data_IF_989208108191
#
_entry.id   IF_989208108191
#
_cell.length_a   1.000
_cell.length_b   1.000
_cell.length_c   1.000
_cell.angle_alpha   90.00
_cell.angle_beta   90.00
_cell.angle_gamma   90.00
#
_symmetry.space_group_name_H-M   'P 1'
#
loop_
_entity.id
_entity.type
_entity.pdbx_description
1 polymer ?
#
# COMPACT_ATOMS: atom_id res chain seq x y z
N UNK A 1 5.04 -68.03 24.24
CA UNK A 1 6.62 -67.43 24.26
C UNK A 1 6.45 -67.03 22.77
N UNK A 2 7.50 -66.07 23.37
CA UNK A 2 8.29 -65.19 22.07
C UNK A 2 8.76 -65.77 20.86
N UNK A 3 8.27 -65.93 19.82
CA UNK A 3 8.62 -67.20 18.85
C UNK A 3 10.46 -66.47 18.27
N UNK A 4 10.49 -65.65 18.43
CA UNK A 4 12.00 -64.97 18.20
C UNK A 4 12.67 -64.27 19.38
N UNK A 5 12.46 -64.86 20.22
CA UNK A 5 13.57 -65.61 21.11
C UNK A 5 14.45 -67.00 21.16
N UNK A 6 15.96 -66.82 21.58
CA UNK A 6 16.27 -68.01 21.35
C UNK A 6 15.53 -69.44 21.62
N UNK A 7 15.11 -69.59 23.01
CA UNK A 7 14.05 -70.43 22.99
C UNK A 7 12.87 -70.58 22.63
N UNK A 8 12.54 -69.81 21.99
CA UNK A 8 11.38 -69.80 21.36
C UNK A 8 11.69 -70.44 20.04
N UNK A 9 12.60 -69.67 19.11
CA UNK A 9 13.15 -70.83 17.83
C UNK A 9 13.67 -71.92 17.84
N UNK A 10 14.58 -71.99 18.67
CA UNK A 10 15.00 -73.95 19.21
C UNK A 10 13.86 -74.50 19.16
N UNK A 11 12.59 -74.18 20.45
CA UNK A 11 11.60 -75.00 20.49
C UNK A 11 10.52 -74.95 19.50
N UNK A 12 10.48 -74.41 18.11
CA UNK A 12 9.85 -74.02 17.29
C UNK A 12 10.56 -75.61 15.89
N UNK A 13 12.22 -74.74 16.03
CA UNK A 13 12.45 -76.00 14.97
C UNK A 13 12.66 -77.21 15.34
N UNK A 14 13.31 -77.53 16.81
CA UNK A 14 13.11 -78.51 17.11
C UNK A 14 11.50 -79.55 17.19
N UNK A 15 10.91 -78.52 17.36
CA UNK A 15 8.91 -79.44 17.05
C UNK A 15 8.78 -79.51 15.55
N UNK A 16 9.46 -78.82 14.91
CA UNK A 16 8.99 -79.06 12.98
C UNK A 16 9.76 -79.96 12.56
N UNK A 17 11.22 -80.44 13.36
CA UNK A 17 12.41 -81.29 12.94
C UNK A 17 11.74 -82.64 13.61
N UNK A 18 11.16 -82.95 14.66
CA UNK A 18 10.88 -84.16 15.18
C UNK A 18 9.01 -84.12 14.57
N UNK A 19 8.51 -83.40 14.60
CA UNK A 19 7.28 -84.20 13.93
C UNK A 19 7.64 -84.63 12.51
N UNK A 20 8.11 -84.00 11.76
CA UNK A 20 8.81 -83.76 10.26
C UNK A 20 9.58 -85.18 10.18
N UNK A 21 10.57 -85.41 10.75
CA UNK A 21 10.90 -86.56 10.86
C UNK A 21 10.77 -88.09 11.14
N UNK A 22 10.15 -87.65 12.66
CA UNK A 22 9.34 -88.98 12.95
C UNK A 22 7.99 -89.44 12.91
N UNK A 23 7.19 -88.81 12.27
CA UNK A 23 6.07 -88.42 11.71
C UNK A 23 5.25 -88.65 13.46
N UNK A 24 5.65 -88.50 14.60
CA UNK A 24 5.27 -88.95 15.64
C UNK A 24 4.86 -87.50 16.44
N UNK A 25 3.80 -87.10 16.91
CA UNK A 25 3.59 -85.74 17.89
C UNK A 25 4.82 -85.46 18.67
N UNK A 26 5.00 -84.15 18.86
CA UNK A 26 6.51 -83.36 19.79
C UNK A 26 5.90 -83.97 21.16
N UNK A 27 4.62 -83.60 21.25
CA UNK A 27 3.99 -83.88 22.61
C UNK A 27 4.23 -85.09 23.31
N UNK A 28 4.73 -86.20 22.57
CA UNK A 28 4.92 -87.44 23.29
C UNK A 28 5.97 -87.72 23.40
N UNK A 29 6.72 -86.86 23.53
CA UNK A 29 8.34 -86.79 24.47
C UNK A 29 8.24 -86.52 25.81
N UNK A 30 9.08 -86.95 26.67
CA UNK A 30 8.84 -86.68 28.07
C UNK A 30 9.53 -85.20 28.24
N UNK A 31 9.57 -84.63 28.70
CA UNK A 31 9.91 -83.65 29.67
C UNK A 31 11.10 -83.00 29.23
N UNK A 32 11.93 -83.96 30.00
CA UNK A 32 13.38 -84.11 30.01
C UNK A 32 14.21 -84.08 28.56
N UNK A 33 13.47 -84.85 27.75
CA UNK A 33 13.78 -85.30 26.89
C UNK A 33 13.68 -83.90 25.41
N UNK A 34 12.65 -83.46 25.83
CA UNK A 34 12.66 -82.02 24.79
C UNK A 34 13.53 -80.84 25.41
N UNK A 35 13.16 -80.88 26.33
CA UNK A 35 14.33 -79.97 27.46
C UNK A 35 15.69 -79.83 27.01
N UNK A 36 16.23 -80.93 26.40
CA UNK A 36 17.47 -81.44 26.56
C UNK A 36 17.56 -80.90 24.90
N UNK A 37 16.65 -81.21 23.85
CA UNK A 37 16.42 -81.32 22.55
C UNK A 37 16.43 -79.88 22.42
N UNK A 38 15.64 -78.92 23.04
CA UNK A 38 15.81 -77.54 22.76
C UNK A 38 17.08 -76.80 23.35
N UNK A 39 17.81 -77.35 24.50
CA UNK A 39 19.05 -76.49 24.81
C UNK A 39 19.91 -76.72 23.54
N UNK A 40 20.25 -78.19 22.88
CA UNK A 40 21.09 -78.63 22.49
C UNK A 40 20.89 -77.95 20.63
N UNK A 41 19.81 -77.31 20.41
CA UNK A 41 19.16 -76.53 19.72
C UNK A 41 19.45 -75.08 19.88
N UNK A 42 19.30 -74.69 20.81
CA UNK A 42 19.61 -72.95 21.39
C UNK A 42 20.90 -72.66 21.55
N UNK A 43 21.82 -73.50 22.00
CA UNK A 43 23.58 -73.58 21.91
C UNK A 43 23.81 -73.55 20.47
N UNK A 44 23.18 -74.51 19.62
CA UNK A 44 23.80 -74.49 18.37
C UNK A 44 23.50 -73.11 17.43
N UNK A 45 22.38 -72.55 17.65
CA UNK A 45 21.80 -70.94 17.06
C UNK A 45 22.30 -70.46 17.68
N UNK A 46 23.26 -70.26 18.66
CA UNK A 46 24.11 -69.16 19.51
C UNK A 46 25.90 -69.12 18.80
N UNK A 47 25.84 -70.63 19.18
CA UNK A 47 27.38 -70.34 18.62
C UNK A 47 27.34 -70.43 16.95
N UNK A 48 25.85 -70.94 16.39
CA UNK A 48 26.09 -70.41 14.56
C UNK A 48 26.17 -68.56 14.29
N UNK A 49 25.71 -67.73 15.42
CA UNK A 49 25.58 -66.12 15.44
C UNK A 49 24.17 -66.30 14.68
N UNK A 50 23.27 -66.97 14.39
CA UNK A 50 21.72 -67.09 14.20
C UNK A 50 21.14 -65.98 15.22
N UNK A 51 20.86 -66.28 15.97
CA UNK A 51 19.99 -65.56 17.44
C UNK A 51 20.91 -63.65 17.42
N UNK A 52 22.57 -64.07 17.03
CA UNK A 52 22.74 -63.05 17.10
C UNK A 52 22.36 -61.63 15.62
N UNK A 53 22.04 -62.86 14.41
CA UNK A 53 21.80 -61.81 13.53
C UNK A 53 20.17 -61.74 13.37
N UNK A 54 19.00 -62.34 14.04
CA UNK A 54 18.00 -62.07 14.10
C UNK A 54 17.80 -61.09 15.02
N UNK A 55 18.28 -60.65 15.97
CA UNK A 55 18.14 -60.15 16.68
C UNK A 55 18.99 -58.47 16.42
N UNK A 56 19.85 -58.09 15.48
CA UNK A 56 20.06 -57.59 14.48
C UNK A 56 19.21 -56.87 13.18
N UNK A 57 18.80 -57.68 12.79
CA UNK A 57 17.49 -57.66 11.49
C UNK A 57 16.64 -57.09 13.01
N UNK A 58 16.12 -57.25 13.80
CA UNK A 58 14.91 -57.14 14.07
C UNK A 58 15.21 -55.58 15.00
N UNK A 59 16.13 -55.31 15.37
CA UNK A 59 16.87 -53.91 15.79
C UNK A 59 16.52 -52.97 14.73
N UNK A 60 17.00 -53.51 13.48
CA UNK A 60 17.29 -52.50 12.13
C UNK A 60 15.87 -52.05 11.77
N UNK A 61 15.02 -53.14 11.55
CA UNK A 61 13.48 -53.11 11.21
C UNK A 61 12.66 -51.71 12.63
N UNK A 62 12.81 -52.26 13.70
CA UNK A 62 12.60 -50.78 14.51
C UNK A 62 13.44 -49.49 13.95
N UNK A 63 13.93 -49.67 13.89
CA UNK A 63 14.89 -47.97 13.48
C UNK A 63 14.67 -47.62 12.51
N UNK A 64 14.01 -48.38 11.09
CA UNK A 64 13.29 -48.42 9.97
C UNK A 64 12.03 -48.05 10.45
N UNK A 65 11.02 -48.51 11.12
CA UNK A 65 9.83 -47.94 11.66
C UNK A 65 10.25 -46.54 12.04
N UNK A 66 10.47 -46.32 12.94
CA UNK A 66 11.57 -45.25 13.32
C UNK A 66 11.83 -44.04 12.73
N UNK A 67 12.55 -44.45 11.48
CA UNK A 67 12.63 -43.69 10.36
C UNK A 67 11.45 -43.05 9.54
N UNK A 68 10.81 -44.00 9.66
CA UNK A 68 9.30 -43.57 8.46
C UNK A 68 8.32 -43.03 9.37
N UNK A 69 8.25 -42.85 10.97
CA UNK A 69 7.63 -42.30 11.13
C UNK A 69 8.25 -40.58 11.15
N UNK A 70 9.79 -40.23 11.48
CA UNK A 70 10.27 -39.35 11.05
C UNK A 70 10.22 -38.35 9.94
N UNK A 71 10.65 -39.59 9.04
CA UNK A 71 9.94 -39.05 7.44
C UNK A 71 8.94 -38.29 7.68
N UNK A 72 7.84 -39.40 8.02
CA UNK A 72 6.00 -39.04 7.96
C UNK A 72 5.93 -37.62 8.28
N UNK A 73 6.66 -37.36 9.46
CA UNK A 73 6.69 -35.69 10.25
C UNK A 73 6.85 -34.65 9.71
N UNK A 74 8.55 -34.94 8.71
CA UNK A 74 8.79 -33.88 8.30
C UNK A 74 8.16 -33.68 6.92
N UNK A 75 7.47 -34.92 6.52
CA UNK A 75 6.45 -34.54 5.36
C UNK A 75 4.99 -33.63 5.57
N UNK A 76 4.97 -33.90 6.67
CA UNK A 76 3.77 -33.25 7.58
C UNK A 76 3.93 -31.59 7.63
N UNK A 77 5.49 -31.57 8.57
CA UNK A 77 5.79 -30.04 8.46
C UNK A 77 5.89 -29.11 6.93
N UNK A 78 6.51 -29.76 6.03
CA UNK A 78 7.18 -29.30 4.99
C UNK A 78 5.56 -28.90 4.29
N UNK A 79 4.49 -29.81 4.58
CA UNK A 79 3.40 -29.56 3.47
C UNK A 79 2.41 -28.26 4.51
N UNK A 80 2.91 -28.07 6.07
CA UNK A 80 2.39 -26.97 6.56
C UNK A 80 2.66 -25.10 5.99
N UNK A 81 4.27 -25.77 5.79
CA UNK A 81 4.91 -24.28 5.50
C UNK A 81 4.72 -23.73 4.44
N UNK A 82 4.36 -25.38 3.13
CA UNK A 82 4.53 -24.75 1.78
C UNK A 82 2.23 -23.89 2.02
N UNK A 83 1.55 -24.47 2.79
CA UNK A 83 0.31 -23.77 2.94
C UNK A 83 0.45 -22.34 3.25
N UNK A 84 1.29 -22.21 4.74
CA UNK A 84 1.89 -20.87 4.90
C UNK A 84 2.14 -20.01 3.87
N UNK A 85 3.16 -20.76 3.02
CA UNK A 85 3.62 -19.90 2.12
C UNK A 85 2.39 -18.94 1.47
N UNK A 86 1.83 -20.48 0.57
CA UNK A 86 1.01 -19.81 -0.59
C UNK A 86 0.08 -18.99 0.10
N UNK A 87 -0.49 -19.35 1.35
CA UNK A 87 -1.06 -18.02 1.96
C UNK A 87 -0.93 -16.85 1.79
N UNK A 88 0.54 -16.72 2.44
CA UNK A 88 1.01 -15.20 2.12
C UNK A 88 1.50 -14.67 0.79
N UNK A 89 1.55 -15.55 -0.17
CA UNK A 89 1.76 -15.10 -1.58
C UNK A 89 0.50 -14.85 -2.32
N UNK A 90 -0.68 -15.56 -2.10
CA UNK A 90 -1.97 -14.22 -2.05
C UNK A 90 -2.16 -13.65 -1.72
N UNK A 91 -2.06 -13.56 -0.12
CA UNK A 91 -2.35 -12.18 0.54
C UNK A 91 -1.43 -10.88 -0.11
N UNK A 92 0.22 -11.33 -0.24
CA UNK A 92 0.88 -9.87 -0.90
C UNK A 92 0.80 -10.01 -2.27
N UNK A 93 -0.14 -10.76 -3.20
CA UNK A 93 -0.27 -10.13 -4.36
C UNK A 93 -1.24 -9.52 -4.79
N UNK A 94 -2.23 -9.97 -3.19
CA UNK A 94 -3.89 -8.80 -3.38
C UNK A 94 -3.61 -7.69 -3.10
N UNK A 95 -2.38 -7.70 -2.12
CA UNK A 95 -2.13 -6.30 -1.49
C UNK A 95 -0.98 -5.01 -2.34
N UNK A 96 -0.46 -6.06 -3.07
CA UNK A 96 0.40 -5.63 -4.85
C UNK A 96 -0.69 -4.79 -5.90
N UNK A 97 -1.26 -5.48 -5.91
CA UNK A 97 -3.06 -4.78 -6.46
C UNK A 97 -3.50 -3.78 -6.05
N UNK A 98 -4.03 -3.78 -4.62
CA UNK A 98 -4.75 -2.56 -4.07
C UNK A 98 -3.84 -1.82 -3.89
N UNK A 99 -2.00 -1.82 -3.89
CA UNK A 99 -1.05 -0.32 -3.78
C UNK A 99 -0.73 0.16 -5.23
N UNK A 100 -1.32 -0.82 -6.18
CA UNK A 100 -1.62 -0.32 -7.91
C UNK A 100 -2.34 0.53 -8.16
N UNK A 101 -3.34 -0.19 -7.70
CA UNK A 101 -4.47 0.70 -8.10
C UNK A 101 -5.23 2.03 -7.52
N UNK A 102 -4.58 2.21 -6.00
CA UNK A 102 -4.32 3.47 -4.79
C UNK A 102 -3.43 4.46 -5.56
N UNK A 103 -2.16 3.81 -6.01
CA UNK A 103 -1.09 4.57 -7.13
C UNK A 103 -1.70 4.91 -7.97
N UNK A 104 -2.72 4.71 -8.73
CA UNK A 104 -3.12 5.02 -10.38
C UNK A 104 -4.50 6.26 -9.69
N UNK A 105 -5.13 5.72 -9.13
CA UNK A 105 -5.85 6.75 -8.53
C UNK A 105 -5.50 7.83 -8.03
N UNK A 106 -4.02 7.97 -7.04
CA UNK A 106 -3.30 9.30 -6.25
C UNK A 106 -2.71 9.66 -7.84
N UNK A 107 -2.46 9.31 -9.07
CA UNK A 107 -1.51 9.64 -10.41
C UNK A 107 -2.58 10.81 -10.98
N UNK A 108 -4.06 9.91 -10.81
CA UNK A 108 -4.79 10.18 -12.23
C UNK A 108 -5.76 11.91 -11.06
N UNK A 109 -5.56 11.71 -9.24
CA UNK A 109 -6.05 12.90 -8.77
C UNK A 109 -5.05 13.90 -8.90
N UNK A 110 -4.08 13.69 -8.74
CA UNK A 110 -2.78 14.86 -8.86
C UNK A 110 -2.89 15.76 -10.40
N UNK A 111 -3.20 14.89 -11.53
CA UNK A 111 -3.03 15.17 -12.95
C UNK A 111 -4.58 15.99 -13.00
N UNK A 112 -5.30 15.72 -12.32
CA UNK A 112 -6.87 16.20 -12.27
C UNK A 112 -6.49 17.93 -11.54
N UNK A 113 -5.75 17.87 -10.81
CA UNK A 113 -5.03 19.30 -9.40
C UNK A 113 -4.44 19.95 -10.20
N UNK A 114 -3.31 19.66 -11.10
CA UNK A 114 -2.41 20.04 -11.76
C UNK A 114 -2.97 20.96 -13.05
N UNK A 115 -3.94 20.01 -13.64
CA UNK A 115 -4.78 20.75 -14.83
C UNK A 115 -5.69 21.61 -14.60
N UNK A 116 -6.34 21.60 -13.07
CA UNK A 116 -6.95 22.72 -12.59
C UNK A 116 -6.48 24.15 -12.38
N UNK A 117 -4.85 23.53 -11.44
CA UNK A 117 -4.54 24.91 -10.87
C UNK A 117 -3.84 25.74 -12.50
N UNK A 118 -3.27 24.51 -13.37
CA UNK A 118 -3.05 25.58 -14.93
C UNK A 118 -4.42 26.05 -15.74
N UNK A 119 -5.02 25.80 -15.56
CA UNK A 119 -6.29 26.04 -16.28
C UNK A 119 -6.71 27.38 -15.48
N UNK A 120 -6.29 27.96 -14.12
CA UNK A 120 -6.63 29.11 -13.28
C UNK A 120 -5.77 30.20 -13.54
N UNK A 121 -4.44 29.97 -13.09
CA UNK A 121 -3.52 30.30 -13.81
C UNK A 121 -3.49 30.78 -15.20
N UNK A 122 -3.73 30.36 -16.58
CA UNK A 122 -4.37 30.82 -17.27
C UNK A 122 -5.03 31.77 -17.79
N UNK A 123 -6.27 31.46 -16.61
CA UNK A 123 -7.58 32.06 -16.85
C UNK A 123 -6.79 33.75 -16.38
N UNK A 124 -6.55 33.80 -14.64
CA UNK A 124 -5.37 34.89 -14.36
C UNK A 124 -4.74 35.87 -15.66
N UNK A 125 -3.51 35.01 -16.09
CA UNK A 125 -3.18 35.63 -17.45
C UNK A 125 -3.57 36.33 -18.67
N UNK A 126 -4.95 35.84 -18.77
CA UNK A 126 -5.85 35.88 -19.74
C UNK A 126 -6.40 37.64 -19.25
N UNK A 127 -6.80 37.64 -17.89
CA UNK A 127 -7.09 38.77 -16.95
C UNK A 127 -6.53 39.79 -17.29
N UNK A 128 -5.23 39.43 -16.64
CA UNK A 128 -3.99 40.48 -16.56
C UNK A 128 -4.08 41.09 -18.06
N UNK A 129 -3.25 40.37 -19.11
CA UNK A 129 -3.23 41.17 -20.52
C UNK A 129 -4.98 41.86 -20.65
N UNK A 130 -5.90 41.26 -20.68
CA UNK A 130 -6.93 42.23 -21.58
C UNK A 130 -6.93 43.64 -19.95
N UNK A 131 -6.44 43.69 -18.60
CA UNK A 131 -6.25 44.65 -17.97
C UNK A 131 -5.35 45.37 -18.64
N UNK A 132 -4.37 45.20 -18.89
CA UNK A 132 -2.92 45.93 -19.58
C UNK A 132 -3.68 46.26 -20.87
N UNK A 133 -3.99 45.46 -22.03
CA UNK A 133 -4.90 46.44 -23.62
C UNK A 133 -5.92 47.14 -22.82
N UNK A 134 -6.57 47.31 -21.83
CA UNK A 134 -7.48 48.38 -21.25
C UNK A 134 -6.70 49.29 -20.87
N UNK A 135 -5.92 49.07 -20.28
CA UNK A 135 -4.89 50.63 -19.64
C UNK A 135 -4.10 51.25 -20.62
N UNK A 136 -3.52 50.40 -21.77
CA UNK A 136 -2.99 51.38 -23.18
C UNK A 136 -3.80 52.07 -23.57
N UNK A 137 -5.24 51.64 -24.12
CA UNK A 137 -6.28 52.02 -24.94
C UNK A 137 -6.67 53.21 -24.21
N UNK A 138 -6.86 53.58 -23.26
CA UNK A 138 -6.95 54.53 -22.04
C UNK A 138 -6.31 55.38 -22.01
N UNK A 139 -4.96 55.13 -22.10
CA UNK A 139 -3.59 55.95 -22.02
C UNK A 139 -3.75 56.79 -23.72
N UNK A 140 -3.72 56.23 -24.68
CA UNK A 140 -4.03 56.31 -25.82
C UNK A 140 -4.93 57.08 -26.30
N UNK A 141 -6.15 56.88 -25.76
CA UNK A 141 -7.50 58.10 -25.72
C UNK A 141 -6.85 59.11 -25.15
N UNK A 142 -6.15 59.05 -23.77
CA UNK A 142 -6.00 60.42 -23.11
C UNK A 142 -5.30 61.12 -23.81
N UNK A 143 -3.93 60.53 -24.25
CA UNK A 143 -3.15 61.20 -25.30
C UNK A 143 -3.53 61.78 -26.24
N UNK A 144 -4.59 61.26 -27.27
CA UNK A 144 -4.98 61.96 -28.31
C UNK A 144 -6.15 63.18 -27.57
N UNK A 145 -6.70 62.78 -26.40
CA UNK A 145 -7.48 64.12 -26.29
C UNK A 145 -6.85 65.45 -25.82
N UNK A 146 -5.60 65.10 -25.28
CA UNK A 146 -4.43 66.15 -25.15
C UNK A 146 -4.09 66.92 -25.95
N UNK A 147 -3.36 66.08 -26.96
CA UNK A 147 -3.29 66.38 -28.45
C UNK A 147 -4.27 67.46 -28.85
N UNK A 148 -5.46 67.15 -29.26
CA UNK A 148 -6.79 67.76 -29.23
C UNK A 148 -6.95 69.11 -28.84
N UNK A 149 -6.45 69.07 -27.37
CA UNK A 149 -7.04 69.92 -26.32
C UNK A 149 -5.19 71.57 -26.86
N UNK A 150 -4.44 70.40 -27.29
CA UNK A 150 -3.10 71.23 -27.54
C UNK A 150 -3.33 72.07 -28.82
N UNK A 151 -3.90 71.15 -30.09
CA UNK A 151 -4.51 72.03 -31.12
C UNK A 151 -5.37 72.61 -31.12
N UNK A 152 -6.19 72.91 -30.48
CA UNK A 152 -7.53 73.77 -30.14
C UNK A 152 -6.91 74.99 -29.41
N UNK A 153 -6.00 75.05 -28.55
CA UNK A 153 -5.08 76.03 -28.32
C UNK A 153 -4.55 76.65 -29.16
N UNK A 154 -3.83 75.82 -30.05
CA UNK A 154 -2.98 76.68 -31.15
C UNK A 154 -3.55 77.50 -32.21
N UNK A 155 -4.71 76.41 -32.96
CA UNK A 155 -5.87 77.30 -33.40
C UNK A 155 -6.61 78.63 -32.52
N UNK A 156 -6.29 78.83 -31.32
CA UNK A 156 -7.10 79.80 -30.81
C UNK A 156 -5.97 80.97 -30.86
N UNK A 157 -4.61 80.59 -31.11
CA UNK A 157 -3.71 81.74 -30.60
C UNK A 157 -2.95 82.01 -32.55
N UNK A 158 -3.80 81.68 -33.43
CA UNK A 158 -3.80 81.73 -35.29
C UNK A 158 -4.77 82.69 -35.09
N UNK A 159 -6.36 82.71 -34.19
CA UNK A 159 -7.20 83.99 -34.82
C UNK A 159 -6.53 85.44 -34.73
N UNK A 160 -6.49 86.04 -35.67
CA UNK A 160 -6.04 87.45 -35.32
C UNK A 160 -6.69 88.48 -34.35
N UNK A 161 -5.80 89.46 -34.10
CA UNK A 161 -7.05 90.04 -32.91
C UNK A 161 -7.93 91.00 -33.96
N UNK A 162 -8.89 90.97 -33.39
CA UNK A 162 -10.12 91.70 -34.08
C UNK A 162 -9.78 93.26 -33.40
N UNK A 163 -9.65 94.65 -34.31
CA UNK A 163 -9.42 95.33 -34.08
C UNK A 163 -9.94 96.11 -32.62
N UNK A 164 -10.05 96.57 -31.83
CA UNK A 164 -10.69 97.49 -30.80
C UNK A 164 -10.43 98.55 -30.92
N UNK A 165 -12.19 98.69 -31.33
CA UNK A 165 -12.82 99.75 -31.47
C UNK A 165 -13.60 100.29 -30.00
N UNK A 166 -13.33 101.07 -29.44
CA UNK A 166 -14.32 102.35 -28.22
C UNK A 166 -15.54 102.83 -28.42
N UNK A 167 -16.03 102.92 -28.00
CA UNK A 167 -17.22 103.15 -27.31
C UNK A 167 -18.19 102.60 -26.21
N UNK A 168 -18.42 102.53 -25.20
CA UNK A 168 -18.85 103.80 -24.53
C UNK A 168 -20.69 103.27 -24.13
N UNK A 169 -21.00 103.33 -22.61
CA UNK A 169 -21.84 103.42 -22.01
C UNK A 169 -22.93 102.57 -22.34
N UNK A 170 -24.20 101.62 -21.22
CA UNK A 170 -24.40 102.14 -19.56
C UNK A 170 -24.93 100.91 -18.78
N UNK A 171 -24.74 100.46 -17.10
CA UNK A 171 -25.16 100.05 -16.49
C UNK A 171 -26.91 99.97 -16.92
N UNK A 172 -27.56 98.28 -16.88
CA UNK A 172 -29.05 98.09 -16.08
C UNK A 172 -28.68 96.99 -15.60
N UNK A 173 -29.34 96.59 -14.33
CA UNK A 173 -29.73 95.31 -13.71
C UNK A 173 -30.19 94.37 -14.42
N UNK A 174 -30.08 93.12 -13.35
CA UNK A 174 -31.04 91.89 -14.02
C UNK A 174 -30.54 90.65 -12.71
N UNK A 175 -31.66 90.40 -11.88
CA UNK A 175 -31.11 89.30 -11.31
C UNK A 175 -31.85 88.20 -11.43
N UNK A 176 -31.81 86.66 -11.35
CA UNK A 176 -32.50 85.50 -11.09
C UNK A 176 -31.86 83.84 -11.39
N UNK A 177 -31.93 83.41 -10.06
CA UNK A 177 -31.89 81.90 -10.33
C UNK A 177 -31.29 80.75 -10.72
N UNK A 178 -30.73 79.72 -10.02
CA UNK A 178 -30.75 78.11 -10.63
C UNK A 178 -29.81 77.40 -9.87
N UNK A 179 -30.55 76.96 -8.62
CA UNK A 179 -30.07 75.27 -8.08
C UNK A 179 -28.99 74.67 -8.06
N UNK A 180 -28.64 74.66 -6.79
CA UNK A 180 -27.90 73.53 -6.03
C UNK A 180 -28.85 71.64 -6.37
N UNK A 181 -27.89 70.60 -6.20
CA UNK A 181 -27.09 70.52 -5.05
C UNK A 181 -26.38 69.07 -5.16
N UNK A 182 -25.53 69.05 -4.31
CA UNK A 182 -25.70 67.70 -3.77
C UNK A 182 -24.05 66.72 -4.21
N UNK A 183 -22.92 66.69 -4.07
CA UNK A 183 -22.37 65.18 -3.55
C UNK A 183 -22.92 64.46 -1.93
N UNK A 184 -23.36 63.77 -2.50
CA UNK A 184 -23.79 62.91 -1.32
C UNK A 184 -23.05 61.99 -1.14
N UNK A 185 -22.63 61.73 -0.08
CA UNK A 185 -22.57 60.51 0.75
C UNK A 185 -20.58 59.86 0.85
N UNK A 186 -20.32 59.79 1.92
CA UNK A 186 -19.06 59.36 2.54
C UNK A 186 -20.22 58.49 3.03
N UNK A 187 -20.27 57.21 3.27
CA UNK A 187 -20.92 55.94 3.69
C UNK A 187 -20.01 54.71 3.76
N UNK A 188 -19.31 54.13 4.34
CA UNK A 188 -19.31 52.79 5.17
C UNK A 188 -19.50 51.71 4.30
N UNK A 189 -18.66 50.42 4.50
CA UNK A 189 -18.60 49.13 4.56
C UNK A 189 -16.99 48.94 4.49
N UNK A 190 -16.39 49.12 5.47
CA UNK A 190 -14.84 47.74 5.55
C UNK A 190 -15.57 46.62 6.80
N UNK A 191 -16.17 46.23 6.39
CA UNK A 191 -16.64 45.00 7.18
C UNK A 191 -15.71 43.76 7.48
N UNK A 192 -14.63 43.77 8.74
CA UNK A 192 -14.61 42.95 9.53
C UNK A 192 -14.21 41.62 7.99
N UNK A 193 -12.77 41.21 8.50
CA UNK A 193 -12.18 40.98 8.04
C UNK A 193 -11.56 39.60 9.45
N UNK A 194 -12.42 38.94 10.01
CA UNK A 194 -12.29 38.02 11.03
C UNK A 194 -12.62 36.65 10.14
N UNK A 195 -11.57 35.74 11.02
CA UNK A 195 -11.58 34.77 10.82
C UNK A 195 -11.80 33.89 9.21
N UNK A 196 -10.33 33.10 8.99
CA UNK A 196 -10.64 31.89 8.18
C UNK A 196 -8.98 31.63 8.73
N UNK A 197 -8.16 32.11 9.54
CA UNK A 197 -7.44 31.72 9.78
C UNK A 197 -6.88 30.39 11.08
N UNK A 198 -8.43 29.27 11.64
CA UNK A 198 -8.54 28.36 12.13
C UNK A 198 -8.77 26.94 11.21
N UNK A 199 -7.59 26.98 10.45
CA UNK A 199 -7.94 25.09 9.68
C UNK A 199 -5.91 24.70 9.51
N UNK A 200 -4.61 24.96 10.32
CA UNK A 200 -3.81 24.44 10.99
C UNK A 200 -3.77 24.23 12.04
N UNK A 201 -4.75 23.05 12.21
CA UNK A 201 -5.05 22.62 13.76
C UNK A 201 -5.67 21.29 13.02
N UNK A 202 -5.26 20.02 11.94
CA UNK A 202 -5.27 18.21 12.52
C UNK A 202 -4.40 17.83 11.44
N UNK A 203 -3.18 17.60 11.83
CA UNK A 203 -2.24 16.87 11.39
C UNK A 203 -1.54 16.42 12.09
N UNK A 204 -1.34 15.26 13.03
CA UNK A 204 0.40 14.70 13.88
C UNK A 204 0.45 14.92 15.07
N UNK A 205 -0.61 14.36 15.34
CA UNK A 205 -0.62 13.40 16.78
C UNK A 205 -0.38 11.69 16.85
N UNK A 206 1.53 11.50 16.53
CA UNK A 206 1.45 10.07 16.60
C UNK A 206 2.65 10.48 17.68
N UNK A 207 2.50 10.05 19.00
CA UNK A 207 2.67 8.33 19.42
C UNK A 207 3.73 8.08 19.50
N UNK A 208 4.57 7.59 20.53
CA UNK A 208 5.85 7.02 20.99
C UNK A 208 4.56 5.49 21.30
N UNK A 209 5.60 4.45 20.63
CA UNK A 209 5.89 3.43 21.05
C UNK A 209 7.22 2.50 20.51
N UNK A 210 8.33 2.44 20.89
CA UNK A 210 8.39 1.25 21.96
C UNK A 210 8.35 -0.04 21.54
N UNK A 211 9.20 -0.90 21.07
CA UNK A 211 9.48 -2.02 21.21
C UNK A 211 11.01 -1.97 20.42
#
# INVERSE_FOLDING_TARGET
MDTLSPDGMASAIERARYSGLRKEPWEDLRDTERDTRVEVMRVALEESGVTAAVAAVVARGAQADGLAEQVAARDAELRARQAEHDADLVRLTGRISELEDDLADARAAHAAELAATTAEYESELAEARSGEQRAVHRAQQAERALDAVRNALAGVAVAEPLPVAREAAADDEGTVAGAVPAAVAAGTAAGTAAESAAQRGLFGRRARWAH
#
